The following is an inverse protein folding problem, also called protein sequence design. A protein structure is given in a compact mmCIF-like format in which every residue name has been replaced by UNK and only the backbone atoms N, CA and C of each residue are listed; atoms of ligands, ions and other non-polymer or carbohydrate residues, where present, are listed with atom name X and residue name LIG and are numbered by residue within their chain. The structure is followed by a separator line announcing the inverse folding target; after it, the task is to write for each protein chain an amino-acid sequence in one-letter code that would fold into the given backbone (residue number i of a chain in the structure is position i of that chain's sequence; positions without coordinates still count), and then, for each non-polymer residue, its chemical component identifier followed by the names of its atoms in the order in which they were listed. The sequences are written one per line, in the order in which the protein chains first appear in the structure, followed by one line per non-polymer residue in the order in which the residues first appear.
data_IF_702906388514
#
_entry.id   IF_702906388514
#
_cell.length_a   1.000
_cell.length_b   1.000
_cell.length_c   1.000
_cell.angle_alpha   90.00
_cell.angle_beta   90.00
_cell.angle_gamma   90.00
#
_symmetry.space_group_name_H-M   'P 1'
#
loop_
_entity.id
_entity.type
_entity.pdbx_description
1 polymer ?
#
# COMPACT_ATOMS: atom_id res chain seq x y z
N UNK A 1 -5.88 20.58 3.67
CA UNK A 1 -6.75 20.74 2.11
C UNK A 1 -7.23 19.68 1.89
N UNK A 2 -8.28 19.40 1.85
CA UNK A 2 -9.47 18.08 0.35
C UNK A 2 -9.77 18.68 -0.49
N UNK A 3 -9.16 17.82 -1.62
CA UNK A 3 -9.68 17.81 -2.35
C UNK A 3 -10.65 16.24 -3.52
N UNK A 4 -11.11 16.65 -4.27
CA UNK A 4 -12.38 15.86 -4.63
C UNK A 4 -11.74 15.33 -6.06
N UNK A 5 -12.19 13.72 -6.08
CA UNK A 5 -11.50 13.16 -7.33
C UNK A 5 -12.95 12.41 -7.64
N UNK A 6 -13.02 12.83 -8.92
CA UNK A 6 -14.26 12.15 -9.26
C UNK A 6 -14.03 11.03 -10.09
N UNK A 7 -14.06 9.63 -9.92
CA UNK A 7 -13.20 8.39 -11.25
C UNK A 7 -14.56 7.79 -11.40
N UNK A 8 -14.71 7.13 -12.93
CA UNK A 8 -15.22 6.22 -13.04
C UNK A 8 -14.73 4.87 -12.53
N UNK A 9 -15.60 4.27 -12.00
CA UNK A 9 -15.69 2.56 -11.33
C UNK A 9 -16.56 1.34 -12.37
N UNK A 10 -15.84 0.77 -12.26
CA UNK A 10 -16.26 -0.55 -13.56
C UNK A 10 -17.54 -1.02 -12.13
N UNK A 11 -18.47 -1.46 -12.50
CA UNK A 11 -19.62 -2.17 -11.87
C UNK A 11 -19.62 -3.11 -11.08
N UNK A 12 -17.89 -3.97 -11.38
CA UNK A 12 -17.82 -4.77 -10.73
C UNK A 12 -17.09 -4.40 -9.44
N UNK A 13 -16.08 -3.54 -9.26
CA UNK A 13 -15.60 -2.95 -8.42
C UNK A 13 -16.56 -1.68 -7.37
N UNK A 14 -17.63 -1.13 -8.26
CA UNK A 14 -18.47 -0.71 -7.12
C UNK A 14 -19.51 -1.65 -6.68
N UNK A 15 -19.76 -3.02 -6.75
CA UNK A 15 -20.58 -3.88 -6.14
C UNK A 15 -19.26 -4.33 -4.55
N UNK A 16 -18.21 -4.46 -4.90
CA UNK A 16 -17.37 -5.05 -4.02
C UNK A 16 -17.11 -3.82 -3.01
N UNK A 17 -17.05 -2.30 -3.52
CA UNK A 17 -16.63 -0.97 -2.84
C UNK A 17 -17.99 -1.05 -1.79
N UNK A 18 -19.32 -1.66 -2.43
CA UNK A 18 -20.91 -1.23 -1.84
C UNK A 18 -20.89 -2.66 -0.86
N UNK A 19 -20.64 -3.75 -0.83
CA UNK A 19 -20.33 -4.57 -0.11
C UNK A 19 -19.18 -4.67 1.44
N UNK A 20 -18.33 -3.99 1.07
CA UNK A 20 -17.18 -4.17 1.76
C UNK A 20 -17.52 -2.62 2.63
N UNK A 21 -18.17 -1.40 2.64
CA UNK A 21 -18.62 -0.41 3.14
C UNK A 21 -19.79 -1.04 4.18
N UNK A 22 -20.78 -1.89 3.94
CA UNK A 22 -21.59 -2.51 4.09
C UNK A 22 -21.21 -3.56 5.66
N UNK A 23 -19.86 -4.03 5.28
CA UNK A 23 -19.53 -4.98 6.23
C UNK A 23 -18.83 -4.55 7.47
N UNK A 24 -18.22 -3.17 6.95
CA UNK A 24 -17.11 -2.24 8.00
C UNK A 24 -17.91 -1.33 8.70
N UNK A 25 -19.00 -0.99 8.43
CA UNK A 25 -19.85 0.41 8.80
C UNK A 25 -19.14 1.28 8.49
N UNK A 26 -18.04 1.50 7.32
CA UNK A 26 -16.99 2.59 7.14
C UNK A 26 -17.94 3.45 5.94
N UNK A 27 -17.95 4.64 5.51
CA UNK A 27 -18.02 5.36 5.24
C UNK A 27 -17.18 4.91 3.53
N UNK A 28 -17.66 5.36 2.64
CA UNK A 28 -17.25 5.07 1.16
C UNK A 28 -15.71 5.80 0.50
N UNK A 29 -15.95 7.05 0.86
CA UNK A 29 -15.07 7.99 0.89
C UNK A 29 -13.72 7.53 1.89
N UNK A 30 -14.21 6.88 2.95
CA UNK A 30 -13.46 6.08 4.16
C UNK A 30 -12.68 5.09 3.49
N UNK A 31 -13.65 4.45 3.01
CA UNK A 31 -12.62 2.62 2.78
C UNK A 31 -11.41 3.28 1.35
N UNK A 32 -12.55 4.29 0.41
CA UNK A 32 -11.53 4.71 -1.22
C UNK A 32 -10.32 4.87 -0.69
N UNK A 33 -10.21 6.11 0.89
CA UNK A 33 -9.14 6.95 0.93
C UNK A 33 -7.87 5.70 1.52
N UNK A 34 -8.64 4.84 2.28
CA UNK A 34 -7.97 3.61 2.83
C UNK A 34 -7.18 2.80 2.06
N UNK A 35 -7.90 2.66 0.66
CA UNK A 35 -7.61 1.64 -0.06
C UNK A 35 -6.27 2.67 -1.23
N UNK A 36 -6.54 4.05 -1.41
CA UNK A 36 -5.71 4.45 -2.15
C UNK A 36 -4.03 4.84 -0.97
N UNK A 37 -4.18 4.99 -0.01
CA UNK A 37 -3.71 5.20 0.75
C UNK A 37 -2.21 4.05 1.12
N UNK A 38 -3.16 2.40 1.30
CA UNK A 38 -2.28 1.47 1.23
C UNK A 38 -1.57 1.30 0.11
N UNK A 39 -2.58 1.64 -1.02
CA UNK A 39 -1.67 1.54 -2.50
C UNK A 39 -0.60 1.97 -2.86
N UNK A 40 -0.36 3.53 -2.10
CA UNK A 40 0.51 4.75 -2.22
C UNK A 40 1.90 4.00 -1.53
N UNK A 41 1.63 3.23 -0.03
CA UNK A 41 2.55 2.89 0.66
C UNK A 41 3.37 1.58 -0.05
N UNK A 42 2.54 0.73 -0.78
CA UNK A 42 2.66 -0.22 -1.40
C UNK A 42 4.40 0.05 -2.51
N UNK A 43 3.51 0.90 -3.42
CA UNK A 43 4.57 1.22 -4.48
C UNK A 43 5.70 2.32 -3.55
N UNK A 44 5.79 2.97 -2.69
CA UNK A 44 6.51 3.69 -2.04
C UNK A 44 7.42 2.64 -1.52
N UNK A 45 7.32 1.73 -1.34
CA UNK A 45 7.83 0.57 -0.14
C UNK A 45 8.82 -0.67 -1.97
N UNK A 46 7.99 -0.68 -2.71
CA UNK A 46 8.63 -1.14 -3.91
C UNK A 46 9.64 -0.13 -4.12
N UNK A 47 9.49 0.89 -4.59
CA UNK A 47 10.59 2.25 -5.23
C UNK A 47 11.66 2.17 -4.02
N UNK A 48 11.79 2.08 -2.80
CA UNK A 48 12.64 1.80 -1.72
C UNK A 48 13.60 0.58 -2.11
N UNK A 49 12.60 -0.40 -2.28
CA UNK A 49 13.08 -1.53 -2.38
C UNK A 49 14.13 -2.13 -3.57
N UNK A 50 13.94 -1.49 -4.82
CA UNK A 50 14.46 -1.24 -5.87
C UNK A 50 15.85 -0.47 -5.71
N UNK A 51 15.84 0.34 -5.21
CA UNK A 51 17.28 1.08 -4.66
C UNK A 51 17.73 0.81 -3.92
N UNK A 52 17.38 -0.25 -2.35
CA UNK A 52 17.89 -0.51 -1.27
C UNK A 52 18.73 -1.64 -1.89
N UNK A 53 17.73 -2.98 -2.24
CA UNK A 53 18.45 -4.03 -2.23
C UNK A 53 19.52 -4.16 -2.91
N UNK A 54 19.93 -3.36 -3.84
CA UNK A 54 21.43 -4.11 -4.26
C UNK A 54 22.61 -3.11 -3.38
N UNK A 55 22.17 -2.09 -2.79
CA UNK A 55 23.10 -1.77 -1.91
C UNK A 55 23.49 -2.18 -0.52
N UNK A 56 22.23 -2.76 -0.22
CA UNK A 56 22.29 -4.14 1.19
C UNK A 56 23.18 -5.45 0.56
N UNK A 57 22.96 -5.32 -0.95
CA UNK A 57 24.21 -6.55 -1.56
C UNK A 57 25.51 -6.33 -1.70
N UNK A 58 25.73 -5.01 -1.19
CA UNK A 58 27.05 -4.10 -1.31
C UNK A 58 27.68 -4.83 -0.07
N UNK A 59 26.77 -4.34 0.83
CA UNK A 59 27.37 -4.43 2.26
C UNK A 59 27.39 -5.74 2.75
N UNK A 60 26.88 -6.82 2.04
CA UNK A 60 26.52 -7.83 2.67
C UNK A 60 25.68 -8.60 3.61
N UNK A 61 23.96 -8.33 2.95
CA UNK A 61 22.96 -8.53 3.47
C UNK A 61 22.44 -8.98 2.48
N UNK A 62 22.13 -9.81 1.91
CA UNK A 62 21.33 -11.06 1.63
C UNK A 62 19.78 -11.45 1.31
N UNK A 63 19.73 -11.38 3.07
CA UNK A 63 18.65 -12.20 3.74
C UNK A 63 18.13 -10.79 4.47
N UNK A 64 16.50 -11.39 5.07
CA UNK A 64 16.53 -9.96 6.42
C UNK A 64 16.96 -10.98 7.43
N UNK A 65 17.19 -11.98 7.74
CA UNK A 65 17.82 -12.82 8.69
C UNK A 65 19.10 -12.26 9.04
N UNK A 66 19.78 -11.62 7.73
CA UNK A 66 21.29 -11.10 7.81
C UNK A 66 21.07 -9.97 8.61
N UNK A 67 19.67 -8.82 7.62
CA UNK A 67 19.71 -7.44 8.60
C UNK A 67 19.31 -7.71 10.22
N UNK A 68 18.24 -8.82 10.71
CA UNK A 68 17.80 -8.82 11.86
C UNK A 68 18.84 -9.27 13.20
N UNK A 69 20.13 -10.27 12.31
CA UNK A 69 21.63 -10.18 13.07
C UNK A 69 22.13 -8.82 13.40
N UNK A 70 21.95 -8.15 12.80
CA UNK A 70 22.86 -6.88 12.94
C UNK A 70 22.00 -5.44 14.14
N UNK A 71 20.77 -5.93 14.10
CA UNK A 71 19.94 -4.70 14.99
C UNK A 71 18.76 -5.23 15.93
N UNK A 72 19.07 -6.54 15.81
CA UNK A 72 18.78 -7.40 17.35
C UNK A 72 19.37 -8.05 18.03
#
# INVERSE_FOLDING_TARGET
MRTTLTVSLPEEIDRGLAALVKRSGKSRSHVVQEALRRQIAIERFRGLREKLVPKGREAGFHTDEDVFKVIS
#
